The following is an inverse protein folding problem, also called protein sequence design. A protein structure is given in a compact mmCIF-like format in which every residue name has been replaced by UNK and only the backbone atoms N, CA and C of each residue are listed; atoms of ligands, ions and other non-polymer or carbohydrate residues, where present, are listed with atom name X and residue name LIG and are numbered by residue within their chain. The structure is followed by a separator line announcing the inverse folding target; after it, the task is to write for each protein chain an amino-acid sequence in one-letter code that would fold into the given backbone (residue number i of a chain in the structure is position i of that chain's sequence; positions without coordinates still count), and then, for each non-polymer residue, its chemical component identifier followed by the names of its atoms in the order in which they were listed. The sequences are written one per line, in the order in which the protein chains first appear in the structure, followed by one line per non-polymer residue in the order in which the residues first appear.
data_IF_433777480224
#
_entry.id   IF_433777480224
#
_cell.length_a   1.000
_cell.length_b   1.000
_cell.length_c   1.000
_cell.angle_alpha   90.00
_cell.angle_beta   90.00
_cell.angle_gamma   90.00
#
_symmetry.space_group_name_H-M   'P 1'
#
loop_
_entity.id
_entity.type
_entity.pdbx_description
1 polymer ?
#
# COMPACT_ATOMS: atom_id res chain seq x y z
N UNK A 1 -15.92 -13.41 -19.89
CA UNK A 1 -14.60 -13.51 -19.87
C UNK A 1 -14.29 -11.79 -19.65
N UNK A 2 -13.72 -11.62 -18.75
CA UNK A 2 -13.14 -9.96 -18.96
C UNK A 2 -11.90 -10.11 -19.02
N UNK A 3 -11.30 -9.31 -20.42
CA UNK A 3 -10.03 -9.61 -20.17
C UNK A 3 -9.13 -8.24 -19.81
N UNK A 4 -8.49 -9.11 -18.73
CA UNK A 4 -7.69 -7.81 -18.17
C UNK A 4 -6.29 -7.81 -18.95
N UNK A 5 -6.94 -6.77 -19.48
CA UNK A 5 -5.28 -6.20 -20.41
C UNK A 5 -4.32 -5.78 -19.64
N UNK A 6 -3.39 -6.61 -19.44
CA UNK A 6 -2.14 -5.73 -18.68
C UNK A 6 -1.81 -5.05 -19.32
N UNK A 7 -2.06 -3.72 -18.49
CA UNK A 7 -1.57 -2.39 -18.62
C UNK A 7 -0.40 -2.03 -18.08
N UNK A 8 0.71 -1.56 -19.08
CA UNK A 8 2.08 -1.15 -18.14
C UNK A 8 1.68 -0.38 -17.48
N UNK A 9 1.42 -0.79 -15.84
CA UNK A 9 1.40 0.38 -15.21
C UNK A 9 2.21 0.38 -14.09
N UNK A 10 3.26 2.03 -14.63
CA UNK A 10 4.26 2.06 -13.63
C UNK A 10 3.97 2.18 -12.15
N UNK A 11 4.99 0.75 -11.71
CA UNK A 11 4.73 0.74 -10.46
C UNK A 11 5.70 1.65 -9.38
N UNK A 12 4.63 2.56 -8.62
CA UNK A 12 4.74 3.68 -8.08
C UNK A 12 4.63 3.35 -6.43
N UNK A 13 5.51 4.10 -5.51
CA UNK A 13 5.07 3.75 -4.01
C UNK A 13 3.79 4.28 -4.05
N UNK A 14 3.38 5.60 -4.31
CA UNK A 14 2.20 6.27 -3.95
C UNK A 14 1.26 5.63 -5.44
N UNK A 15 -0.01 5.41 -5.48
CA UNK A 15 -0.38 5.05 -6.89
C UNK A 15 -1.59 5.80 -6.38
N UNK A 16 -1.99 6.71 -5.74
CA UNK A 16 -3.05 8.14 -5.60
C UNK A 16 -3.25 8.69 -3.73
N UNK A 17 -3.64 10.08 -4.22
CA UNK A 17 -3.86 10.44 -3.15
C UNK A 17 -5.21 11.36 -3.39
N UNK A 18 -6.10 11.57 -2.51
CA UNK A 18 -7.17 12.44 -2.78
C UNK A 18 -7.72 12.84 -1.24
N UNK A 19 -8.32 14.11 -1.09
CA UNK A 19 -8.39 14.95 -0.09
C UNK A 19 -9.35 16.33 -0.94
N UNK A 20 -9.92 16.34 -0.32
CA UNK A 20 -10.48 17.67 -0.73
C UNK A 20 -10.55 18.95 0.97
N UNK A 21 -9.89 18.47 1.64
CA UNK A 21 -9.86 19.67 2.77
C UNK A 21 -10.66 19.34 3.90
N UNK A 22 -11.46 18.61 3.61
CA UNK A 22 -13.07 18.37 4.11
C UNK A 22 -12.80 17.23 5.73
N UNK A 23 -12.94 18.02 7.13
CA UNK A 23 -12.73 16.55 7.91
C UNK A 23 -13.37 15.19 7.93
N UNK A 24 -12.31 14.58 8.37
CA UNK A 24 -12.94 13.07 7.92
C UNK A 24 -12.54 11.97 8.27
N UNK A 25 -12.60 10.80 7.76
CA UNK A 25 -11.54 9.55 8.41
C UNK A 25 -10.78 9.58 7.04
N UNK A 26 -9.52 8.86 7.23
CA UNK A 26 -8.25 8.65 6.55
C UNK A 26 -8.55 6.83 6.24
N UNK A 27 -8.49 6.45 4.60
CA UNK A 27 -8.52 5.55 4.26
C UNK A 27 -7.07 5.25 3.71
N UNK A 28 -6.23 4.06 3.85
CA UNK A 28 -5.04 3.71 3.46
C UNK A 28 -5.29 2.70 2.55
N UNK A 29 -4.68 2.31 1.56
CA UNK A 29 -5.16 1.08 1.20
C UNK A 29 -3.84 0.88 0.37
N UNK A 30 -3.21 -0.74 1.06
CA UNK A 30 -1.81 -1.11 0.40
C UNK A 30 -2.66 -2.18 -0.87
N UNK A 31 -1.84 -2.15 -1.89
CA UNK A 31 -2.25 -3.05 -3.00
C UNK A 31 -0.48 -4.03 -3.46
N UNK A 32 -0.15 -5.36 -3.62
CA UNK A 32 0.65 -5.37 -3.85
C UNK A 32 2.13 -6.05 -3.01
N UNK A 33 1.33 -5.90 -1.50
CA UNK A 33 1.94 -6.31 -0.62
C UNK A 33 2.96 -8.02 -0.80
N UNK A 34 2.45 -8.73 -1.39
CA UNK A 34 3.13 -9.60 -2.01
C UNK A 34 3.50 -9.24 -3.61
N UNK A 35 4.14 -9.55 -4.21
CA UNK A 35 4.69 -9.22 -5.62
C UNK A 35 4.08 -9.56 -6.83
N UNK A 36 3.50 -10.75 -6.59
CA UNK A 36 2.63 -11.40 -7.54
C UNK A 36 1.62 -11.51 -7.73
N UNK A 37 1.05 -10.29 -7.21
CA UNK A 37 -0.51 -9.90 -6.65
C UNK A 37 -0.60 -8.69 -7.37
N UNK A 38 -0.83 -8.84 -8.88
CA UNK A 38 -0.88 -7.38 -9.31
C UNK A 38 -1.82 -6.51 -9.64
N UNK A 39 -3.61 -7.25 -9.39
CA UNK A 39 -4.67 -6.92 -9.53
C UNK A 39 -5.13 -5.84 -8.75
N UNK A 40 -4.76 -5.99 -7.26
CA UNK A 40 -4.63 -4.84 -6.14
C UNK A 40 -4.36 -3.38 -6.82
N UNK A 41 -3.00 -3.20 -7.54
CA UNK A 41 -2.05 -2.49 -7.79
C UNK A 41 -3.18 -2.07 -9.21
N UNK A 42 -3.75 -2.59 -10.07
CA UNK A 42 -4.72 -1.95 -11.25
C UNK A 42 -5.80 -1.37 -10.78
N UNK A 43 -6.65 -2.14 -9.74
CA UNK A 43 -7.82 -1.63 -8.70
C UNK A 43 -7.39 -0.40 -8.25
N UNK A 44 -6.70 0.23 -7.77
CA UNK A 44 -5.98 1.16 -6.78
C UNK A 44 -5.33 2.41 -7.84
N UNK A 45 -4.66 1.76 -8.84
CA UNK A 45 -4.81 2.81 -9.59
C UNK A 45 -6.22 3.45 -10.31
N UNK A 46 -6.71 2.51 -11.16
CA UNK A 46 -8.28 3.39 -11.52
C UNK A 46 -8.80 3.81 -10.32
N UNK A 47 -9.73 3.51 -9.24
CA UNK A 47 -9.58 4.00 -8.12
C UNK A 47 -9.36 5.41 -8.11
N UNK A 48 -7.64 5.78 -7.63
CA UNK A 48 -7.44 7.17 -7.60
C UNK A 48 -7.51 7.79 -8.58
N UNK A 49 -7.26 7.17 -10.05
CA UNK A 49 -7.77 8.05 -11.24
C UNK A 49 -9.10 8.12 -11.36
N UNK A 50 -10.31 7.88 -10.89
CA UNK A 50 -11.21 7.63 -11.25
C UNK A 50 -11.51 9.14 -10.15
N UNK A 51 -11.63 8.77 -8.79
CA UNK A 51 -11.49 10.04 -7.58
C UNK A 51 -10.81 11.79 -8.39
N UNK A 52 -9.42 11.26 -9.22
CA UNK A 52 -9.35 12.25 -9.44
C UNK A 52 -9.74 13.19 -10.85
N UNK A 53 -10.18 12.53 -11.22
CA UNK A 53 -11.53 12.56 -12.37
C UNK A 53 -12.69 13.16 -12.40
N UNK A 54 -13.36 12.41 -11.26
CA UNK A 54 -14.37 12.84 -11.17
C UNK A 54 -15.23 13.67 -9.70
N UNK A 55 -13.76 13.90 -9.41
CA UNK A 55 -13.95 15.03 -8.01
C UNK A 55 -15.00 14.83 -7.13
N UNK A 56 -16.12 14.17 -6.89
CA UNK A 56 -16.49 13.75 -6.19
C UNK A 56 -16.59 14.26 -4.94
N UNK A 57 -17.57 14.76 -3.72
CA UNK A 57 -17.63 15.19 -2.65
C UNK A 57 -17.32 14.47 -1.61
N UNK A 58 -16.12 14.79 -1.19
CA UNK A 58 -15.37 13.96 -0.14
C UNK A 58 -14.72 14.08 1.27
N UNK A 59 -15.27 13.66 2.45
CA UNK A 59 -14.99 14.15 3.67
C UNK A 59 -14.17 13.15 3.94
N UNK A 60 -12.64 13.49 4.58
CA UNK A 60 -11.50 12.93 5.06
C UNK A 60 -10.65 12.63 3.74
N UNK A 61 -9.56 11.68 3.75
CA UNK A 61 -8.53 11.57 2.58
C UNK A 61 -8.31 10.10 2.79
N UNK A 62 -7.71 10.06 0.79
CA UNK A 62 -7.62 8.66 0.41
C UNK A 62 -6.08 8.38 0.15
N UNK A 63 -5.66 7.65 0.59
CA UNK A 63 -4.10 7.11 0.12
C UNK A 63 -4.37 5.81 -0.13
N UNK A 64 -3.32 5.53 -1.54
CA UNK A 64 -3.39 4.50 -2.22
C UNK A 64 -1.80 3.85 -2.20
N UNK A 65 -1.24 2.92 -1.71
CA UNK A 65 0.39 2.74 -1.87
C UNK A 65 0.69 1.18 -2.51
N UNK A 66 1.58 1.11 -3.42
CA UNK A 66 2.10 -0.21 -3.16
C UNK A 66 2.91 -1.05 -2.79
N UNK A 67 3.02 -2.09 -2.10
CA UNK A 67 3.58 -3.08 -0.99
C UNK A 67 5.13 -3.11 -1.51
N UNK A 68 5.53 -4.34 -1.86
CA UNK A 68 6.95 -4.87 -2.18
C UNK A 68 6.91 -4.69 -3.44
N UNK A 69 7.54 -3.13 -3.59
CA UNK A 69 8.00 -3.01 -5.05
C UNK A 69 9.11 -3.88 -5.76
N UNK A 70 10.21 -4.34 -5.22
CA UNK A 70 11.26 -4.95 -5.85
C UNK A 70 10.56 -6.36 -6.22
N UNK A 71 9.71 -6.57 -5.36
CA UNK A 71 9.26 -8.01 -5.94
C UNK A 71 7.88 -8.02 -6.67
N UNK A 72 7.12 -6.90 -6.65
CA UNK A 72 6.09 -6.70 -7.62
C UNK A 72 6.79 -6.27 -9.22
N UNK A 73 7.77 -5.75 -9.41
CA UNK A 73 8.64 -5.87 -10.22
C UNK A 73 9.19 -6.99 -11.16
N UNK A 74 9.58 -7.88 -9.86
CA UNK A 74 9.84 -9.28 -10.36
C UNK A 74 8.85 -10.43 -10.77
N UNK A 75 7.36 -10.25 -10.46
CA UNK A 75 5.86 -11.06 -10.11
C UNK A 75 6.59 -12.08 -9.16
N UNK A 76 7.07 -11.64 -8.06
CA UNK A 76 7.58 -12.76 -7.55
C UNK A 76 6.67 -12.29 -5.73
N UNK A 77 6.64 -13.22 -5.35
CA UNK A 77 5.95 -13.42 -3.95
C UNK A 77 6.27 -12.20 -3.13
N UNK A 78 8.01 -12.33 -2.53
CA UNK A 78 8.93 -12.33 -1.99
C UNK A 78 10.45 -12.53 -2.23
N UNK A 79 10.61 -11.26 -2.23
CA UNK A 79 12.52 -11.79 -2.09
C UNK A 79 13.16 -12.27 -1.03
N UNK A 80 13.39 -11.70 -0.13
CA UNK A 80 13.70 -12.65 1.14
C UNK A 80 13.37 -13.51 2.36
N UNK A 81 12.17 -12.45 2.61
CA UNK A 81 11.06 -12.81 2.99
C UNK A 81 9.93 -12.32 2.95
N UNK A 82 8.79 -12.77 3.49
CA UNK A 82 7.90 -12.18 3.58
C UNK A 82 7.30 -10.93 4.26
N UNK A 83 6.92 -10.12 3.44
CA UNK A 83 6.49 -8.34 3.91
C UNK A 83 5.96 -8.62 5.01
N UNK A 84 4.56 -9.30 4.65
CA UNK A 84 3.26 -9.13 5.56
C UNK A 84 3.22 -9.88 6.84
N UNK A 85 4.71 -10.41 7.48
CA UNK A 85 5.40 -11.13 8.34
C UNK A 85 6.38 -10.33 9.00
N UNK A 86 6.66 -9.01 8.91
CA UNK A 86 8.10 -8.24 8.92
C UNK A 86 7.60 -7.05 10.07
N UNK A 87 6.14 -6.79 10.07
CA UNK A 87 5.41 -5.66 11.03
C UNK A 87 5.01 -6.14 12.42
N UNK A 88 6.01 -6.32 13.53
CA UNK A 88 6.85 -6.72 14.65
C UNK A 88 6.55 -5.47 15.30
N UNK A 89 6.04 -5.91 16.29
CA UNK A 89 6.20 -4.54 17.52
C UNK A 89 7.75 -4.05 17.65
N UNK A 90 8.85 -4.41 17.55
CA UNK A 90 9.87 -4.43 17.25
C UNK A 90 10.39 -3.69 16.15
N UNK A 91 9.93 -3.94 14.62
CA UNK A 91 10.42 -3.51 13.49
C UNK A 91 9.91 -1.65 13.46
N UNK A 92 8.52 -2.07 14.07
CA UNK A 92 7.63 -0.55 14.68
C UNK A 92 8.29 0.21 15.25
N UNK A 93 8.23 0.21 16.30
CA UNK A 93 9.78 1.03 17.11
C UNK A 93 10.50 1.07 16.60
N UNK A 94 11.54 0.34 15.97
CA UNK A 94 12.78 0.88 14.97
C UNK A 94 12.59 2.13 14.43
N UNK A 95 11.04 1.74 13.27
CA UNK A 95 10.56 3.05 12.62
C UNK A 95 10.01 3.91 13.02
N UNK A 96 9.62 4.17 14.28
CA UNK A 96 8.84 4.71 15.24
C UNK A 96 10.11 6.08 15.24
N UNK A 97 11.40 5.44 15.97
CA UNK A 97 12.47 6.08 16.01
C UNK A 97 13.49 6.51 15.10
N UNK A 98 13.05 6.28 14.08
CA UNK A 98 13.99 6.34 12.65
C UNK A 98 15.92 5.81 12.97
N UNK A 99 15.70 4.92 13.95
CA UNK A 99 16.60 3.84 13.78
C UNK A 99 17.08 3.17 12.34
N UNK A 100 18.86 3.55 12.58
CA UNK A 100 19.02 2.72 11.29
C UNK A 100 18.57 1.43 10.80
N UNK A 101 18.95 0.80 9.88
CA UNK A 101 18.17 -0.59 9.54
C UNK A 101 19.77 -1.52 9.71
N UNK A 102 19.27 -2.74 10.37
CA UNK A 102 20.04 -4.10 10.85
C UNK A 102 20.81 -4.27 9.32
N UNK A 103 22.61 -4.66 9.99
CA UNK A 103 23.64 -4.74 9.02
C UNK A 103 22.96 -6.02 8.32
N UNK A 104 21.99 -6.66 8.39
CA UNK A 104 21.38 -7.86 8.02
C UNK A 104 20.35 -7.97 7.17
N UNK A 105 19.94 -6.47 6.96
CA UNK A 105 19.06 -5.70 6.59
C UNK A 105 18.15 -6.26 5.23
N UNK A 106 16.66 -7.24 5.10
CA UNK A 106 16.54 -7.09 3.88
C UNK A 106 16.06 -6.59 3.17
N UNK A 107 15.78 -6.67 1.63
CA UNK A 107 14.70 -5.93 0.31
C UNK A 107 13.61 -5.69 1.39
N UNK A 108 13.04 -6.32 2.12
CA UNK A 108 11.72 -6.19 2.97
C UNK A 108 12.07 -5.40 3.71
N UNK A 109 12.75 -5.35 4.08
CA UNK A 109 13.13 -4.16 5.64
C UNK A 109 12.95 -3.21 5.32
N UNK A 110 13.55 -2.81 4.16
CA UNK A 110 13.95 -1.28 2.79
C UNK A 110 12.23 -0.99 2.85
N UNK A 111 12.28 -1.78 2.67
CA UNK A 111 10.17 -1.79 1.40
C UNK A 111 9.10 -1.00 2.58
N UNK A 112 9.34 -1.66 3.75
CA UNK A 112 8.61 -1.62 5.33
C UNK A 112 9.04 -0.11 5.28
N UNK A 113 10.06 0.06 5.94
CA UNK A 113 10.84 1.62 6.20
C UNK A 113 10.27 2.97 4.89
N UNK A 114 10.38 2.15 4.18
CA UNK A 114 9.48 3.43 2.54
C UNK A 114 7.94 3.35 2.78
N UNK A 115 7.59 2.21 3.09
CA UNK A 115 5.84 2.16 3.29
C UNK A 115 5.66 2.90 4.63
N UNK A 116 6.11 2.98 5.81
CA UNK A 116 6.03 3.56 7.22
C UNK A 116 6.21 4.99 6.60
N UNK A 117 7.34 5.57 6.29
CA UNK A 117 7.55 6.76 6.46
C UNK A 117 6.54 7.86 4.89
N UNK A 118 5.65 6.47 4.20
CA UNK A 118 4.47 7.20 3.27
C UNK A 118 3.22 7.62 4.26
N UNK A 119 2.40 6.67 4.84
CA UNK A 119 1.77 6.57 5.87
C UNK A 119 1.82 7.50 6.86
N UNK A 120 3.10 7.54 7.80
CA UNK A 120 3.33 8.07 9.24
C UNK A 120 2.45 9.91 9.26
N UNK A 121 2.64 10.60 8.15
CA UNK A 121 1.49 11.65 8.21
C UNK A 121 0.78 11.39 8.07
N UNK A 122 -0.44 10.26 7.91
CA UNK A 122 -2.00 9.63 7.93
C UNK A 122 -2.04 9.34 8.85
N UNK A 123 -1.09 8.85 10.22
CA UNK A 123 -1.33 8.04 11.26
C UNK A 123 -1.91 8.72 12.62
N UNK A 124 -1.59 10.26 12.03
CA UNK A 124 -1.83 11.32 13.11
C UNK A 124 -2.63 12.48 13.17
N UNK A 125 -4.09 11.98 12.27
CA UNK A 125 -5.13 12.83 12.22
C UNK A 125 -5.97 13.16 13.32
N UNK A 126 -6.53 14.56 13.30
CA UNK A 126 -7.25 15.05 14.15
C UNK A 126 -8.25 14.20 14.42
N UNK A 127 -8.68 13.65 15.34
CA UNK A 127 -9.89 12.64 15.92
C UNK A 127 -10.76 12.00 15.35
N UNK A 128 -10.18 11.44 13.70
CA UNK A 128 -10.99 10.71 13.13
C UNK A 128 -10.20 9.28 12.75
N UNK A 129 -10.82 8.48 12.75
CA UNK A 129 -10.53 6.78 12.28
C UNK A 129 -9.64 7.08 11.15
N UNK A 130 -8.67 6.30 11.68
CA UNK A 130 -7.65 5.45 10.38
C UNK A 130 -8.46 4.30 9.97
N UNK A 131 -8.54 3.69 8.95
CA UNK A 131 -8.53 2.69 8.39
C UNK A 131 -7.60 2.06 7.39
N UNK A 132 -6.95 1.17 7.29
CA UNK A 132 -6.00 0.41 6.97
C UNK A 132 -6.68 -0.69 5.66
N UNK A 133 -6.49 -1.13 4.41
CA UNK A 133 -7.23 -2.11 3.48
C UNK A 133 -6.18 -2.59 3.14
N UNK A 134 -5.64 -3.78 3.33
CA UNK A 134 -4.97 -4.49 2.45
C UNK A 134 -5.51 -5.46 1.24
N UNK A 135 -4.80 -5.14 0.38
CA UNK A 135 -6.01 -5.76 -1.09
C UNK A 135 -5.43 -6.90 -1.24
N UNK A 136 -5.61 -7.97 -1.41
CA UNK A 136 -4.98 -9.85 -1.59
C UNK A 136 -5.62 -10.24 -2.79
N UNK A 137 -4.94 -10.87 -3.34
CA UNK A 137 -5.69 -11.72 -4.54
C UNK A 137 -5.06 -13.09 -3.85
N UNK A 138 -6.33 -14.01 -3.99
CA UNK A 138 -5.92 -15.44 -3.85
C UNK A 138 -6.19 -16.41 -5.24
N UNK A 139 -4.94 -17.48 -5.50
CA UNK A 139 -5.29 -18.34 -6.33
C UNK A 139 -6.28 -19.35 -5.95
N UNK A 140 -6.70 -19.69 -4.85
CA UNK A 140 -7.45 -20.98 -4.46
C UNK A 140 -8.94 -20.80 -4.69
N UNK A 141 -9.87 -21.40 -5.25
CA UNK A 141 -11.09 -21.16 -4.88
C UNK A 141 -11.74 -21.09 -3.38
N UNK A 142 -11.91 -19.67 -3.09
CA UNK A 142 -13.11 -19.44 -1.98
C UNK A 142 -14.12 -18.68 -2.00
N UNK A 143 -15.30 -18.51 -1.19
CA UNK A 143 -16.21 -17.76 -0.79
C UNK A 143 -15.54 -16.39 -0.66
N UNK A 144 -16.20 -15.37 -1.54
CA UNK A 144 -15.55 -14.21 -0.97
C UNK A 144 -16.42 -13.73 0.38
#
# INVERSE_FOLDING_TARGET
MSVFVEQNVEIKRVLGKYDQKKPGPTIICFGGMHGNEHAAIYALNHVAKLLSEKQPDFRGKFLAISGNMSALQDRVRYKDQDLNRIWTTENIHRLKQNLPLPHHSTVEMAEQANIFSEIKPYLTTSGFPVYALDLHTTSAESHP
#
